data_IF_631904399817
#
_entry.id   IF_631904399817
#
_cell.length_a   1.000
_cell.length_b   1.000
_cell.length_c   1.000
_cell.angle_alpha   90.00
_cell.angle_beta   90.00
_cell.angle_gamma   90.00
#
_symmetry.space_group_name_H-M   'P 1'
#
loop_
_entity.id
_entity.type
_entity.pdbx_description
1 polymer ?
#
# COMPACT_ATOMS: atom_id res chain seq x y z
N UNK A 1 -18.00 -10.30 -8.36
CA UNK A 1 -16.22 -9.51 -8.15
C UNK A 1 -16.24 -8.11 -8.89
N UNK A 2 -16.03 -6.89 -7.70
CA UNK A 2 -15.34 -5.64 -8.20
C UNK A 2 -14.75 -5.51 -9.75
N UNK A 3 -15.11 -4.57 -10.20
CA UNK A 3 -14.25 -4.28 -11.61
C UNK A 3 -13.44 -3.27 -11.01
N UNK A 4 -12.19 -3.73 -11.63
CA UNK A 4 -10.37 -2.21 -11.45
C UNK A 4 -10.56 -2.38 -12.95
N UNK A 5 -10.32 -0.98 -13.62
CA UNK A 5 -9.65 -0.63 -14.44
C UNK A 5 -8.45 -0.18 -14.42
N UNK A 6 -7.50 -1.11 -15.52
CA UNK A 6 -6.13 -0.56 -15.05
C UNK A 6 -5.53 -0.10 -17.01
N UNK A 7 -4.96 0.34 -16.65
CA UNK A 7 -3.72 1.62 -17.65
C UNK A 7 -2.75 0.85 -17.53
N UNK A 8 -1.84 0.47 -18.47
CA UNK A 8 -0.06 0.19 -18.60
C UNK A 8 -0.14 1.31 -19.22
N UNK A 9 1.37 1.54 -18.67
CA UNK A 9 2.19 2.62 -19.24
C UNK A 9 3.16 2.10 -20.58
N UNK A 10 3.18 0.20 -20.41
CA UNK A 10 4.06 -0.22 -21.67
C UNK A 10 3.14 -1.35 -21.71
N UNK A 11 3.59 -2.08 -23.26
CA UNK A 11 2.61 -2.88 -23.41
C UNK A 11 2.99 -4.63 -22.57
N UNK A 12 4.28 -4.31 -22.82
CA UNK A 12 4.64 -5.50 -21.71
C UNK A 12 4.27 -5.64 -20.15
N UNK A 13 3.79 -4.54 -19.77
CA UNK A 13 3.44 -4.64 -17.95
C UNK A 13 2.86 -5.54 -17.97
N UNK A 14 3.00 -7.16 -16.91
CA UNK A 14 2.13 -7.65 -16.65
C UNK A 14 1.07 -7.23 -15.03
N UNK A 15 -0.57 -7.63 -16.29
CA UNK A 15 -1.10 -7.17 -14.99
C UNK A 15 -1.42 -7.54 -13.54
N UNK A 16 -1.14 -7.25 -11.96
CA UNK A 16 -1.50 -7.67 -11.00
C UNK A 16 -2.60 -9.07 -11.09
N UNK A 17 -2.13 -9.53 -10.78
CA UNK A 17 -3.30 -11.05 -10.05
C UNK A 17 -2.70 -11.28 -8.85
N UNK A 18 -4.31 -11.84 -8.49
CA UNK A 18 -4.41 -13.30 -7.26
C UNK A 18 -3.48 -14.54 -7.34
N UNK A 19 -2.88 -14.50 -6.47
CA UNK A 19 -1.94 -15.79 -6.73
C UNK A 19 -2.52 -17.00 -6.24
N UNK A 20 -3.36 -17.17 -5.83
CA UNK A 20 -4.56 -18.30 -5.00
C UNK A 20 -5.65 -17.67 -5.00
N UNK A 21 -6.66 -18.58 -4.85
CA UNK A 21 -8.63 -18.04 -5.19
C UNK A 21 -8.61 -17.77 -3.64
N UNK A 22 -8.05 -17.52 -2.23
CA UNK A 22 -7.61 -17.17 -0.99
C UNK A 22 -6.67 -15.98 -0.71
N UNK A 23 -6.26 -15.50 -2.02
CA UNK A 23 -5.21 -14.54 -1.63
C UNK A 23 -5.95 -12.98 -1.39
N UNK A 24 -5.64 -12.21 -0.74
CA UNK A 24 -6.36 -11.03 -0.26
C UNK A 24 -5.65 -9.84 -1.36
N UNK A 25 -4.50 -9.96 -1.96
CA UNK A 25 -3.84 -8.57 -2.56
C UNK A 25 -3.22 -9.22 -3.78
N UNK A 26 -2.89 -8.42 -4.74
CA UNK A 26 -2.06 -8.93 -5.70
C UNK A 26 -0.31 -8.10 -5.55
N UNK A 27 0.30 -8.75 -6.20
CA UNK A 27 1.72 -8.36 -5.99
C UNK A 27 1.70 -7.27 -7.16
N UNK A 28 2.64 -5.90 -6.55
CA UNK A 28 3.16 -4.91 -7.44
C UNK A 28 4.48 -5.26 -7.69
N UNK A 29 4.80 -5.42 -9.15
CA UNK A 29 5.96 -5.08 -9.53
C UNK A 29 6.74 -3.24 -9.74
N UNK A 30 8.22 -3.54 -9.71
CA UNK A 30 8.96 -2.14 -10.22
C UNK A 30 9.06 -2.21 -11.52
N UNK A 31 8.52 -1.28 -11.98
CA UNK A 31 8.63 -0.95 -13.59
C UNK A 31 9.81 0.20 -13.65
N UNK A 32 10.92 -0.13 -13.91
CA UNK A 32 12.30 0.88 -13.76
C UNK A 32 13.36 0.68 -14.96
N UNK A 33 13.64 1.63 -15.64
CA UNK A 33 14.74 1.24 -16.52
C UNK A 33 16.12 1.24 -15.87
N UNK A 34 16.70 1.68 -14.40
CA UNK A 34 18.15 1.40 -14.23
C UNK A 34 17.61 1.01 -12.87
N UNK A 35 18.17 0.01 -12.70
CA UNK A 35 18.21 -0.68 -10.58
C UNK A 35 18.34 0.69 -10.30
N UNK A 36 17.63 0.48 -8.67
CA UNK A 36 17.85 1.45 -7.79
C UNK A 36 18.12 0.91 -6.45
N UNK A 37 18.91 1.76 -5.69
CA UNK A 37 19.75 1.38 -4.60
C UNK A 37 19.60 1.85 -3.58
N UNK A 38 18.59 1.68 -2.22
CA UNK A 38 17.85 2.35 -0.93
C UNK A 38 19.33 2.06 -0.34
N UNK A 39 19.89 3.21 0.55
CA UNK A 39 21.22 3.08 1.44
C UNK A 39 20.32 2.26 2.68
N UNK A 40 20.41 2.26 3.85
CA UNK A 40 20.17 1.96 5.59
C UNK A 40 19.65 2.92 5.57
N UNK A 41 18.21 3.38 6.18
CA UNK A 41 17.50 4.47 6.36
C UNK A 41 17.04 5.47 5.33
N UNK A 42 17.11 4.86 4.53
CA UNK A 42 16.87 6.13 3.17
C UNK A 42 15.54 5.37 2.51
N UNK A 43 14.93 6.25 2.13
CA UNK A 43 13.65 5.95 1.13
C UNK A 43 13.61 5.82 -0.62
N UNK A 44 13.41 5.39 -1.30
CA UNK A 44 12.59 5.53 -2.53
C UNK A 44 11.29 5.64 -3.19
N UNK A 45 11.09 6.02 -4.55
CA UNK A 45 9.79 6.29 -4.86
C UNK A 45 10.14 5.23 -5.91
N UNK A 46 9.21 3.94 -6.01
CA UNK A 46 9.62 3.10 -7.11
C UNK A 46 8.33 3.09 -7.89
N UNK A 47 8.05 3.38 -9.37
CA UNK A 47 6.80 3.16 -10.04
C UNK A 47 6.61 1.75 -10.30
N UNK A 48 5.60 1.51 -10.96
CA UNK A 48 4.75 0.15 -11.28
C UNK A 48 4.34 0.35 -12.80
N UNK A 49 4.09 1.17 -13.05
CA UNK A 49 4.05 1.43 -14.58
C UNK A 49 2.31 1.20 -14.81
N UNK A 50 1.74 0.79 -13.94
CA UNK A 50 0.19 1.10 -14.28
C UNK A 50 -0.63 2.52 -13.11
N UNK A 51 -1.86 2.41 -13.65
CA UNK A 51 -2.45 3.96 -13.30
C UNK A 51 -4.46 3.04 -13.01
N UNK A 52 -5.23 3.10 -11.72
CA UNK A 52 -5.90 2.24 -12.28
C UNK A 52 -7.40 3.25 -12.09
N UNK A 53 -8.74 2.51 -12.19
CA UNK A 53 -9.89 3.50 -11.56
C UNK A 53 -10.86 2.31 -11.12
N UNK A 54 -10.92 2.46 -9.63
CA UNK A 54 -12.13 1.95 -8.73
C UNK A 54 -13.36 2.27 -8.66
N UNK A 55 -14.41 1.78 -8.24
CA UNK A 55 -15.58 2.10 -7.80
C UNK A 55 -15.42 2.94 -6.90
N UNK A 56 -16.27 4.09 -6.44
CA UNK A 56 -16.38 5.48 -5.51
C UNK A 56 -16.59 4.55 -3.81
N UNK A 57 -17.09 3.42 -3.81
CA UNK A 57 -17.08 2.99 -2.61
C UNK A 57 -16.06 2.06 -1.75
N UNK A 58 -14.71 1.84 -3.02
CA UNK A 58 -13.82 1.43 -2.63
C UNK A 58 -12.51 2.19 -2.63
N UNK A 59 -11.33 2.11 -1.98
CA UNK A 59 -9.77 2.28 -1.64
C UNK A 59 -9.52 0.95 -2.29
N UNK A 60 -7.94 1.47 -2.91
CA UNK A 60 -6.73 0.28 -2.91
C UNK A 60 -5.66 0.68 -2.23
N UNK A 61 -5.80 0.27 -0.85
CA UNK A 61 -4.24 -0.11 -0.13
C UNK A 61 -3.30 -0.76 -0.09
N UNK A 62 -1.82 -0.39 -0.46
CA UNK A 62 -0.99 -0.51 -0.86
C UNK A 62 0.00 -0.61 0.65
N UNK A 63 0.36 -2.40 0.93
CA UNK A 63 0.82 -2.66 1.94
C UNK A 63 2.21 -3.33 1.63
N UNK A 64 3.04 -3.06 2.44
CA UNK A 64 4.28 -4.21 2.60
C UNK A 64 4.38 -5.60 2.03
N UNK A 65 5.17 -6.37 1.24
CA UNK A 65 5.25 -7.86 1.49
C UNK A 65 5.79 -8.61 2.78
N UNK A 66 5.19 -9.28 3.19
CA UNK A 66 5.56 -9.83 4.48
C UNK A 66 7.18 -10.76 4.15
N UNK A 67 7.52 -10.85 2.73
CA UNK A 67 9.10 -11.70 2.74
C UNK A 67 9.72 -10.50 2.60
N UNK A 68 9.31 -9.63 2.13
CA UNK A 68 10.73 -8.42 1.92
C UNK A 68 10.90 -7.96 3.55
N UNK A 69 9.81 -7.76 4.56
CA UNK A 69 9.61 -7.39 5.69
C UNK A 69 10.27 -7.98 6.26
N UNK A 70 10.12 -9.36 6.11
CA UNK A 70 11.04 -9.97 7.50
C UNK A 70 12.51 -10.65 7.22
N UNK A 71 12.71 -10.65 5.51
CA UNK A 71 14.22 -11.16 5.14
C UNK A 71 14.62 -10.16 4.98
N UNK A 72 14.48 -8.98 4.81
CA UNK A 72 15.27 -7.72 4.03
C UNK A 72 14.96 -6.32 5.09
N UNK A 73 14.28 -6.38 6.17
CA UNK A 73 13.47 -5.00 6.74
C UNK A 73 13.13 -4.28 5.50
N UNK A 74 12.45 -4.36 4.49
CA UNK A 74 11.98 -3.39 3.94
C UNK A 74 10.59 -3.46 3.39
N UNK A 75 10.21 -1.71 4.10
CA UNK A 75 8.65 -1.33 4.29
C UNK A 75 8.21 -0.83 3.34
N UNK A 76 7.10 -0.32 3.42
CA UNK A 76 6.70 0.66 2.49
C UNK A 76 5.80 1.74 3.21
N UNK A 77 6.68 2.64 3.20
CA UNK A 77 6.85 4.13 4.18
C UNK A 77 5.60 4.30 4.60
N UNK A 78 4.72 4.70 4.07
CA UNK A 78 3.58 5.10 4.41
C UNK A 78 2.06 4.08 4.66
N UNK A 79 2.74 3.04 4.90
CA UNK A 79 1.67 1.67 4.55
C UNK A 79 0.71 2.04 6.01
N UNK A 80 -0.64 1.48 5.75
CA UNK A 80 -1.29 1.35 4.40
C UNK A 80 -1.46 2.47 3.55
N UNK A 81 -0.24 2.58 2.54
CA UNK A 81 -0.88 3.42 1.26
C UNK A 81 -2.03 3.64 1.03
N UNK A 82 -2.90 4.40 0.65
CA UNK A 82 -3.65 4.63 -0.04
C UNK A 82 -3.91 5.21 -1.29
N UNK A 83 -4.60 4.48 -2.71
CA UNK A 83 -5.12 5.07 -3.52
C UNK A 83 -6.53 5.26 -4.01
N UNK A 84 -6.64 6.31 -3.86
CA UNK A 84 -8.51 7.04 -4.02
C UNK A 84 -8.89 6.48 -4.78
N UNK A 85 -10.63 6.50 -4.67
CA UNK A 85 -11.24 6.04 -6.18
C UNK A 85 -11.58 7.19 -7.47
N UNK A 86 -10.78 8.50 -7.29
CA UNK A 86 -10.66 9.07 -8.06
C UNK A 86 -9.28 9.25 -8.52
N UNK A 87 -8.39 8.85 -8.36
CA UNK A 87 -6.69 9.16 -8.56
C UNK A 87 -6.56 8.21 -9.70
N UNK A 88 -6.42 9.06 -10.83
CA UNK A 88 -5.77 8.86 -12.01
C UNK A 88 -4.03 8.79 -12.62
N UNK A 89 -3.35 9.31 -11.93
CA UNK A 89 -2.19 8.97 -11.38
C UNK A 89 -1.03 7.62 -11.45
N UNK A 90 -0.15 7.44 -11.69
CA UNK A 90 0.53 6.03 -11.91
C UNK A 90 0.96 5.97 -10.21
N UNK A 91 0.15 4.22 -9.90
CA UNK A 91 0.95 3.95 -8.62
C UNK A 91 2.41 3.48 -8.44
N UNK A 92 2.70 4.75 -7.56
CA UNK A 92 4.05 4.36 -7.03
C UNK A 92 4.13 4.34 -5.81
N UNK A 93 5.09 3.41 -5.49
CA UNK A 93 5.75 2.50 -4.06
C UNK A 93 7.01 3.59 -2.90
N UNK A 94 6.71 3.82 -1.90
CA UNK A 94 7.37 4.78 -1.20
C UNK A 94 7.91 3.60 -0.47
N UNK A 95 9.26 2.89 -0.81
CA UNK A 95 10.07 2.13 -0.08
C UNK A 95 10.91 2.80 0.78
N UNK A 96 10.79 1.85 1.87
CA UNK A 96 11.95 2.59 3.11
C UNK A 96 12.46 1.40 3.24
N UNK A 97 14.60 1.33 3.75
CA UNK A 97 15.03 0.55 3.69
C UNK A 97 15.43 0.63 4.99
N UNK A 98 15.02 -0.47 6.37
CA UNK A 98 14.91 -0.39 7.77
C UNK A 98 15.97 -1.29 8.42
N UNK A 99 16.86 -2.17 7.22
CA UNK A 99 17.89 -2.68 7.44
C UNK A 99 19.69 -2.09 7.32
N UNK A 100 20.51 -2.51 8.10
CA UNK A 100 21.59 -1.98 7.74
C UNK A 100 22.52 -2.56 6.85
N UNK A 101 21.95 -2.79 5.97
CA UNK A 101 22.75 -3.08 4.25
C UNK A 101 21.84 -2.80 3.20
N UNK A 102 22.53 -2.08 2.47
CA UNK A 102 21.65 -1.38 0.51
C UNK A 102 20.83 -2.49 0.43
N UNK A 103 19.67 -2.41 0.04
CA UNK A 103 18.64 -2.69 -0.69
C UNK A 103 18.58 -2.37 -2.40
N UNK A 104 18.58 -3.23 -3.13
CA UNK A 104 18.88 -2.97 -4.71
C UNK A 104 17.58 -3.35 -5.15
N UNK A 105 16.48 -2.40 -5.82
CA UNK A 105 15.29 -2.49 -6.40
C UNK A 105 15.69 -3.08 -8.29
N UNK A 106 15.55 -4.14 -9.07
CA UNK A 106 15.64 -4.32 -10.25
C UNK A 106 14.11 -4.23 -11.03
N UNK A 107 13.79 -4.00 -12.20
CA UNK A 107 12.34 -4.30 -12.66
C UNK A 107 11.71 -5.68 -12.54
N UNK A 108 10.52 -5.89 -12.50
CA UNK A 108 10.28 -6.92 -12.31
C UNK A 108 10.28 -7.31 -10.46
N UNK A 109 11.16 -6.72 -10.00
CA UNK A 109 11.04 -7.23 -8.61
C UNK A 109 9.43 -6.75 -7.90
N UNK A 110 9.22 -7.65 -7.23
CA UNK A 110 7.93 -7.60 -6.44
C UNK A 110 8.04 -6.82 -5.53
N UNK A 111 7.45 -5.82 -5.03
CA UNK A 111 8.09 -4.96 -4.07
C UNK A 111 6.99 -4.31 -2.83
N UNK A 112 5.59 -4.73 -3.05
CA UNK A 112 4.67 -3.92 -2.13
C UNK A 112 3.64 -5.51 -2.67
N UNK A 113 2.21 -5.02 -2.47
CA UNK A 113 0.82 -5.65 -2.57
C UNK A 113 -0.13 -4.53 -2.79
N UNK A 114 -1.34 -5.14 -3.44
CA UNK A 114 -2.45 -3.70 -3.77
C UNK A 114 -3.67 -4.64 -2.91
N UNK A 115 -4.52 -4.24 -2.02
CA UNK A 115 -5.44 -5.21 -1.25
C UNK A 115 -7.06 -4.07 -2.14
N UNK A 116 -8.30 -4.37 -2.74
CA UNK A 116 -9.02 -3.41 -2.95
C UNK A 116 -9.94 -3.91 -1.38
N UNK A 117 -10.12 -2.68 -1.02
CA UNK A 117 -10.75 -2.70 0.48
C UNK A 117 -12.14 -1.62 0.10
N UNK A 118 -13.19 -2.10 0.94
CA UNK A 118 -14.95 -1.49 1.04
C UNK A 118 -14.58 -0.23 2.01
N UNK A 119 -15.04 1.32 1.42
CA UNK A 119 -14.84 2.55 2.73
C UNK A 119 -15.84 2.77 2.64
N UNK A 120 -16.29 3.03 4.31
CA UNK A 120 -17.63 3.80 4.98
C UNK A 120 -17.06 5.36 4.59
N UNK A 121 -17.72 6.72 4.53
CA UNK A 121 -17.72 7.80 4.45
C UNK A 121 -18.04 7.90 5.52
N UNK A 122 -17.82 8.82 6.22
CA UNK A 122 -18.32 9.43 8.14
C UNK A 122 -19.20 11.05 7.37
N UNK A 123 -19.77 11.35 8.02
CA UNK A 123 -20.46 12.81 8.29
C UNK A 123 -19.86 13.40 9.08
N UNK A 124 -18.82 13.88 9.47
CA UNK A 124 -18.49 14.87 11.30
C UNK A 124 -19.66 15.90 11.07
N UNK A 125 -20.11 15.95 12.52
CA UNK A 125 -21.19 16.48 13.52
C UNK A 125 -20.52 16.87 14.67
N UNK A 126 -20.19 18.50 14.71
CA UNK A 126 -19.75 18.91 15.79
C UNK A 126 -20.70 18.78 17.03
N UNK A 127 -20.31 18.01 18.52
CA UNK A 127 -21.07 18.24 19.48
C UNK A 127 -20.11 18.92 20.82
N UNK A 128 -21.21 19.27 21.89
CA UNK A 128 -20.19 19.82 23.22
C UNK A 128 -19.49 18.69 23.95
N UNK A 129 -20.58 17.58 23.87
CA UNK A 129 -19.89 16.28 24.81
C UNK A 129 -20.22 15.39 23.86
N UNK A 130 -19.19 14.32 24.00
CA UNK A 130 -18.88 12.92 23.46
C UNK A 130 -20.03 11.73 24.72
N UNK A 131 -21.29 11.04 24.11
CA UNK A 131 -21.99 10.00 24.34
C UNK A 131 -20.74 9.36 25.93
N UNK A 132 -21.07 9.36 26.97
CA UNK A 132 -20.08 8.68 27.68
C UNK A 132 -20.23 6.93 27.72
N UNK A 133 -18.99 6.11 27.89
CA UNK A 133 -18.70 5.09 27.80
C UNK A 133 -17.94 4.35 28.75
N UNK A 134 -18.18 3.51 29.23
CA UNK A 134 -17.02 2.23 30.04
C UNK A 134 -16.23 2.92 30.31
N UNK A 135 -15.18 2.76 28.86
CA UNK A 135 -13.78 3.05 28.83
C UNK A 135 -13.11 4.50 28.85
N UNK A 136 -13.99 5.86 28.72
CA UNK A 136 -14.13 6.94 28.81
C UNK A 136 -13.21 7.34 27.91
N UNK A 137 -11.79 8.65 29.04
CA UNK A 137 -11.01 8.76 28.19
C UNK A 137 -9.44 7.74 28.56
N UNK A 138 -9.77 6.70 28.60
CA UNK A 138 -8.75 5.56 28.93
C UNK A 138 -8.22 5.33 27.48
N UNK A 139 -6.49 5.04 27.45
CA UNK A 139 -5.93 4.80 26.56
C UNK A 139 -4.55 4.59 26.62
N UNK A 140 -3.65 4.59 25.74
CA UNK A 140 -2.34 4.19 26.11
C UNK A 140 -1.97 3.61 27.13
N UNK A 141 -2.27 2.56 27.23
CA UNK A 141 -2.24 1.14 28.60
C UNK A 141 -2.77 1.55 29.31
N UNK A 142 -3.95 2.13 29.58
CA UNK A 142 -4.77 2.66 30.61
C UNK A 142 -5.26 1.10 31.51
N UNK A 143 -5.37 0.04 30.61
CA UNK A 143 -6.08 -1.34 31.39
C UNK A 143 -4.99 -2.58 31.49
N UNK A 144 -3.86 -1.76 31.56
CA UNK A 144 -2.56 -2.69 32.78
C UNK A 144 -2.26 -3.66 31.13
N UNK A 145 -0.80 -4.45 31.65
CA UNK A 145 -0.77 -5.32 30.70
C UNK A 145 -0.88 -6.24 31.31
#
# INVERSE_FOLDING_TARGET
MVRILVKKFDKNIKLPAYKTSGSSGMDLVAYIKKKITINPGKTAMIPTGIAVAIPKNYEIQIRPRSGLAAKKSISVLNTPGTVDADYRGEIKIILINLSKKLFVVKSGDRIAQMILCPIAKGKLKEVKKLPRTIRGKGGFGSTGK
#
